data_IF_227542568286
#
_entry.id   IF_227542568286
#
_cell.length_a   1.000
_cell.length_b   1.000
_cell.length_c   1.000
_cell.angle_alpha   90.00
_cell.angle_beta   90.00
_cell.angle_gamma   90.00
#
_symmetry.space_group_name_H-M   'P 1'
#
loop_
_entity.id
_entity.type
_entity.pdbx_description
1 polymer ?
#
# COMPACT_ATOMS: atom_id res chain seq x y z
N UNK A 1 -43.35 -66.82 -13.55
CA UNK A 1 -43.36 -65.26 -13.88
C UNK A 1 -42.86 -65.02 -15.18
N UNK A 2 -43.87 -64.66 -16.08
CA UNK A 2 -45.29 -64.39 -16.06
C UNK A 2 -45.09 -62.67 -15.48
N UNK A 3 -44.71 -62.01 -16.66
CA UNK A 3 -45.33 -60.57 -16.62
C UNK A 3 -45.51 -60.06 -18.28
N UNK A 4 -45.80 -59.73 -19.04
CA UNK A 4 -46.04 -58.70 -20.63
C UNK A 4 -46.24 -57.67 -19.41
N UNK A 5 -46.38 -56.61 -20.14
CA UNK A 5 -47.05 -55.25 -20.51
C UNK A 5 -45.75 -53.70 -20.84
N UNK A 6 -45.69 -53.90 -21.78
CA UNK A 6 -46.95 -53.11 -22.97
C UNK A 6 -47.21 -51.14 -22.77
N UNK A 7 -46.78 -50.77 -23.48
CA UNK A 7 -47.47 -49.52 -23.10
C UNK A 7 -46.15 -47.81 -22.87
N UNK A 8 -46.36 -46.99 -23.35
CA UNK A 8 -46.93 -46.44 -24.94
C UNK A 8 -46.35 -44.84 -25.10
N UNK A 9 -45.62 -44.28 -26.15
CA UNK A 9 -45.47 -42.98 -26.96
C UNK A 9 -44.45 -41.72 -26.36
N UNK A 10 -43.76 -41.56 -27.05
CA UNK A 10 -44.08 -40.22 -27.92
C UNK A 10 -43.18 -39.66 -28.45
N UNK A 11 -43.93 -39.34 -30.09
CA UNK A 11 -43.47 -39.14 -31.42
C UNK A 11 -42.49 -38.04 -31.19
N UNK A 12 -41.43 -38.16 -32.25
CA UNK A 12 -41.71 -37.76 -33.62
C UNK A 12 -41.28 -36.29 -33.96
N UNK A 13 -40.11 -35.98 -34.48
CA UNK A 13 -39.65 -34.07 -35.36
C UNK A 13 -38.33 -34.87 -36.35
N UNK A 14 -38.91 -35.30 -37.23
CA UNK A 14 -38.31 -34.95 -38.50
C UNK A 14 -38.93 -33.76 -39.72
N UNK A 15 -37.54 -33.25 -40.16
CA UNK A 15 -37.31 -31.85 -40.72
C UNK A 15 -35.89 -31.29 -40.46
N UNK A 16 -34.75 -32.31 -41.37
CA UNK A 16 -34.48 -31.49 -42.69
C UNK A 16 -33.73 -29.91 -42.68
N UNK A 17 -32.57 -30.24 -42.82
CA UNK A 17 -32.18 -29.52 -43.67
C UNK A 17 -30.10 -29.90 -44.32
N UNK A 18 -30.20 -30.06 -45.43
CA UNK A 18 -29.45 -30.48 -46.07
C UNK A 18 -28.57 -29.55 -46.91
N UNK A 19 -27.31 -29.22 -47.09
CA UNK A 19 -26.59 -29.00 -47.34
C UNK A 19 -26.20 -27.16 -48.00
N UNK A 20 -25.31 -27.30 -47.11
CA UNK A 20 -24.15 -26.09 -47.45
C UNK A 20 -22.55 -26.35 -47.66
N UNK A 21 -21.60 -26.90 -48.34
CA UNK A 21 -20.77 -26.18 -49.01
C UNK A 21 -19.50 -26.05 -47.87
N UNK A 22 -18.23 -27.15 -47.84
CA UNK A 22 -17.27 -27.18 -48.41
C UNK A 22 -17.04 -25.66 -49.52
N UNK A 23 -16.23 -25.19 -48.68
CA UNK A 23 -15.10 -24.28 -48.92
C UNK A 23 -14.42 -23.29 -47.87
N UNK A 24 -13.69 -23.54 -47.01
CA UNK A 24 -12.84 -22.17 -46.31
C UNK A 24 -11.07 -22.93 -46.20
N UNK A 25 -10.75 -23.21 -46.69
CA UNK A 25 -9.41 -23.22 -47.32
C UNK A 25 -8.65 -22.43 -48.01
N UNK A 26 -7.90 -21.55 -46.80
CA UNK A 26 -7.11 -20.70 -47.56
C UNK A 26 -7.35 -19.12 -47.03
N UNK A 27 -6.55 -18.88 -45.89
CA UNK A 27 -6.29 -17.48 -45.59
C UNK A 27 -5.12 -18.05 -44.89
N UNK A 28 -4.13 -18.71 -45.60
CA UNK A 28 -2.61 -18.56 -44.81
C UNK A 28 -2.13 -17.22 -45.21
N UNK A 29 -2.24 -16.10 -44.74
CA UNK A 29 -1.31 -15.06 -44.73
C UNK A 29 0.28 -15.40 -44.82
N UNK A 30 1.02 -15.23 -45.44
CA UNK A 30 2.48 -14.89 -45.30
C UNK A 30 3.03 -14.16 -44.54
N UNK A 31 3.28 -14.36 -42.75
CA UNK A 31 3.87 -13.27 -42.30
C UNK A 31 5.24 -12.68 -43.33
N UNK A 32 5.33 -11.46 -43.58
CA UNK A 32 6.18 -10.92 -44.14
C UNK A 32 7.24 -10.81 -43.34
N UNK A 33 8.46 -11.61 -43.67
CA UNK A 33 9.48 -11.81 -42.37
C UNK A 33 10.26 -11.05 -42.64
N UNK A 34 10.14 -9.65 -42.58
CA UNK A 34 11.10 -8.73 -42.21
C UNK A 34 12.31 -8.64 -41.55
N UNK A 35 13.56 -8.80 -42.49
CA UNK A 35 14.66 -9.41 -41.38
C UNK A 35 14.98 -7.46 -40.94
N UNK A 36 14.72 -6.98 -39.59
CA UNK A 36 14.93 -6.64 -39.06
C UNK A 36 16.93 -7.35 -38.72
N UNK A 37 17.94 -5.94 -39.99
CA UNK A 37 19.10 -6.79 -39.61
C UNK A 37 19.08 -5.48 -37.84
N UNK A 38 19.41 -6.14 -37.04
CA UNK A 38 20.40 -5.44 -35.88
C UNK A 38 22.08 -5.45 -36.86
N UNK A 39 21.26 -4.26 -36.63
CA UNK A 39 22.93 -2.97 -36.81
C UNK A 39 23.40 -3.23 -35.31
N UNK A 40 24.97 -4.24 -34.80
CA UNK A 40 25.53 -4.50 -34.17
C UNK A 40 26.10 -3.24 -33.94
N UNK A 41 24.97 -2.17 -32.61
CA UNK A 41 25.94 -0.90 -32.18
C UNK A 41 27.30 -1.65 -31.58
N UNK A 42 28.02 -0.84 -32.52
CA UNK A 42 29.95 -0.95 -32.39
C UNK A 42 30.39 -0.48 -30.65
N UNK A 43 30.59 -1.35 -29.78
CA UNK A 43 31.04 -0.84 -28.61
C UNK A 43 32.20 -0.25 -28.46
N UNK A 44 31.53 1.28 -28.77
CA UNK A 44 32.80 2.20 -27.88
C UNK A 44 33.68 1.42 -27.03
N UNK A 45 34.90 1.99 -26.74
CA UNK A 45 35.95 1.69 -25.67
C UNK A 45 36.00 3.15 -24.96
N UNK A 46 35.44 2.14 -23.32
CA UNK A 46 35.50 2.76 -22.37
C UNK A 46 36.05 3.98 -22.05
N UNK A 47 35.69 5.27 -21.94
CA UNK A 47 36.69 6.57 -21.26
C UNK A 47 37.50 6.12 -20.47
N UNK A 48 38.78 6.21 -20.25
CA UNK A 48 39.55 5.85 -19.32
C UNK A 48 39.56 7.20 -18.34
N UNK A 49 39.38 7.12 -16.31
CA UNK A 49 39.19 8.04 -15.77
C UNK A 49 40.51 9.28 -15.54
N UNK A 50 39.59 10.14 -16.25
CA UNK A 50 40.68 11.30 -15.73
C UNK A 50 40.83 11.50 -14.48
N UNK A 51 42.05 11.54 -13.99
CA UNK A 51 42.34 12.05 -12.64
C UNK A 51 41.60 13.48 -12.37
N UNK A 52 40.59 14.09 -11.29
CA UNK A 52 40.03 15.16 -11.06
C UNK A 52 41.14 16.14 -10.13
N UNK A 53 41.76 17.52 -10.61
CA UNK A 53 41.69 17.89 -9.84
C UNK A 53 41.73 18.33 -8.71
N UNK A 54 42.72 18.39 -7.74
CA UNK A 54 42.75 17.96 -5.99
C UNK A 54 42.04 19.72 -5.92
N UNK A 55 40.81 19.70 -5.60
CA UNK A 55 40.94 21.19 -5.22
C UNK A 55 41.45 21.26 -3.52
N UNK A 56 41.66 22.33 -3.20
CA UNK A 56 42.61 22.57 -1.62
C UNK A 56 41.75 22.54 -1.02
N UNK A 57 41.89 21.64 0.33
CA UNK A 57 41.41 21.65 1.29
C UNK A 57 41.48 23.09 1.89
N UNK A 58 41.09 24.23 3.14
CA UNK A 58 41.41 25.07 2.98
C UNK A 58 41.74 24.43 4.51
N UNK A 59 42.92 24.95 4.59
CA UNK A 59 43.87 24.79 6.36
C UNK A 59 43.26 25.45 7.42
N UNK A 60 42.48 24.61 8.32
CA UNK A 60 41.85 24.86 9.57
C UNK A 60 42.96 25.52 10.47
N UNK A 61 42.76 27.28 10.72
CA UNK A 61 43.66 27.97 11.19
C UNK A 61 44.14 27.13 12.43
N UNK A 62 44.86 27.12 12.89
CA UNK A 62 45.21 27.01 14.79
C UNK A 62 45.33 27.79 15.29
N UNK A 63 44.28 28.33 16.03
CA UNK A 63 44.37 29.29 16.88
C UNK A 63 45.62 29.17 18.17
N UNK A 64 46.91 29.96 17.34
CA UNK A 64 47.53 30.26 18.66
C UNK A 64 47.07 30.80 19.70
N UNK A 65 47.94 30.39 20.95
CA UNK A 65 47.19 30.67 22.27
C UNK A 65 47.63 31.92 22.22
N UNK A 66 46.70 33.11 22.76
CA UNK A 66 46.98 34.64 23.61
C UNK A 66 47.53 34.18 24.64
N UNK A 67 48.91 34.97 24.65
CA UNK A 67 49.45 35.28 25.99
C UNK A 67 48.98 36.09 26.66
N UNK A 68 48.92 35.81 28.10
CA UNK A 68 48.56 36.74 29.23
C UNK A 68 48.08 38.10 29.16
N UNK A 69 46.90 38.61 29.10
CA UNK A 69 47.01 39.80 29.15
C UNK A 69 45.64 39.96 29.97
N UNK A 70 46.10 40.74 31.13
CA UNK A 70 44.88 40.23 32.30
C UNK A 70 43.46 41.07 32.08
N UNK A 71 42.72 40.29 32.10
CA UNK A 71 41.22 40.42 32.52
C UNK A 71 40.83 40.36 34.25
N UNK A 72 40.48 41.68 34.54
CA UNK A 72 39.78 42.05 35.74
C UNK A 72 38.67 40.90 36.17
N UNK A 73 38.65 41.38 37.58
CA UNK A 73 37.97 40.14 38.48
C UNK A 73 36.45 40.13 38.30
N UNK A 74 36.52 38.79 37.33
CA UNK A 74 35.16 38.19 37.58
C UNK A 74 34.41 38.20 38.42
N UNK A 75 33.63 38.37 39.12
CA UNK A 75 32.80 38.26 39.95
C UNK A 75 31.80 37.09 39.42
N UNK A 76 32.05 35.72 40.09
CA UNK A 76 31.67 34.89 39.88
C UNK A 76 29.93 34.86 39.63
N UNK A 77 29.79 34.61 38.36
CA UNK A 77 28.53 34.19 37.66
C UNK A 77 27.80 32.71 38.73
N UNK A 78 27.08 33.12 39.30
CA UNK A 78 25.82 31.82 40.68
C UNK A 78 26.15 30.99 39.57
N UNK A 79 26.45 30.14 39.19
CA UNK A 79 25.31 28.74 38.35
C UNK A 79 23.80 29.09 39.12
N UNK A 80 22.88 29.07 38.37
CA UNK A 80 21.42 29.10 38.71
C UNK A 80 21.29 27.55 38.24
N UNK A 81 20.92 26.66 39.23
CA UNK A 81 20.89 25.08 38.69
C UNK A 81 19.79 25.45 38.41
N UNK A 82 19.48 24.76 37.02
CA UNK A 82 18.14 24.61 36.38
C UNK A 82 17.80 23.74 37.40
N UNK A 83 16.66 23.90 38.62
CA UNK A 83 15.51 22.67 38.81
C UNK A 83 14.54 22.52 37.40
N UNK A 84 15.08 21.34 36.62
CA UNK A 84 14.47 20.58 36.13
C UNK A 84 13.26 20.53 36.69
N UNK A 85 12.16 20.93 36.50
CA UNK A 85 11.06 20.74 36.93
C UNK A 85 10.74 18.98 36.77
N UNK A 86 10.82 17.87 38.25
CA UNK A 86 10.16 17.29 38.30
C UNK A 86 8.85 16.85 37.68
N UNK A 87 8.28 17.15 36.85
CA UNK A 87 6.75 17.32 36.45
C UNK A 87 6.70 16.40 35.30
N UNK A 88 6.31 14.88 35.82
CA UNK A 88 6.32 14.24 34.32
C UNK A 88 5.72 14.83 33.53
N UNK A 89 6.31 14.97 31.91
CA UNK A 89 5.49 15.51 30.56
C UNK A 89 4.42 14.32 30.68
N UNK A 90 2.81 15.79 30.75
CA UNK A 90 1.73 15.45 31.39
C UNK A 90 1.38 15.36 29.53
N UNK A 91 2.05 15.76 28.84
CA UNK A 91 1.55 15.75 27.10
C UNK A 91 2.55 14.80 26.49
N UNK A 92 3.58 13.41 27.36
CA UNK A 92 3.95 12.86 26.52
C UNK A 92 3.16 10.95 25.73
N UNK A 93 3.01 11.18 24.99
CA UNK A 93 1.98 10.02 24.13
C UNK A 93 2.36 8.91 25.10
N UNK A 94 1.61 7.60 24.64
CA UNK A 94 2.13 6.08 24.91
C UNK A 94 1.32 5.65 23.53
N UNK A 95 2.53 4.63 23.17
CA UNK A 95 1.38 3.24 22.45
C UNK A 95 1.62 2.36 23.06
N UNK A 96 0.40 1.31 22.97
CA UNK A 96 0.37 -0.05 23.22
C UNK A 96 -0.59 -0.81 21.88
N UNK A 97 0.58 -1.81 21.43
CA UNK A 97 0.22 -2.80 20.17
C UNK A 97 -0.53 -4.18 21.50
N UNK A 98 -0.94 -4.59 20.57
CA UNK A 98 -1.62 -6.42 21.13
C UNK A 98 -2.02 -6.60 19.65
N UNK A 99 -0.79 -8.11 19.65
CA UNK A 99 -1.61 -8.96 18.09
C UNK A 99 -3.23 -9.47 18.70
N UNK A 100 -3.83 -9.70 17.76
CA UNK A 100 -5.14 -10.20 18.11
C UNK A 100 -5.33 -11.23 16.82
N UNK A 101 -6.12 -12.13 16.74
CA UNK A 101 -6.63 -13.32 15.85
C UNK A 101 -6.82 -12.47 14.37
N UNK A 102 -6.58 -12.97 13.28
CA UNK A 102 -6.63 -13.21 12.01
C UNK A 102 -5.38 -12.01 11.81
N UNK A 103 -4.28 -12.76 12.75
CA UNK A 103 -3.00 -11.50 12.11
C UNK A 103 -3.75 -10.16 12.31
N UNK A 104 -3.93 -9.53 13.19
CA UNK A 104 -4.33 -7.98 13.41
C UNK A 104 -3.44 -7.50 14.49
N UNK A 105 -3.27 -6.32 14.25
CA UNK A 105 -2.73 -5.20 15.38
C UNK A 105 -3.81 -4.26 16.28
N UNK A 106 -4.17 -5.01 17.18
CA UNK A 106 -5.17 -3.65 17.91
C UNK A 106 -3.86 -2.91 18.45
N UNK A 107 -4.23 -1.20 17.98
CA UNK A 107 -3.54 -0.41 18.38
C UNK A 107 -4.23 0.63 19.55
N UNK A 108 -3.53 0.98 20.28
CA UNK A 108 -3.77 2.06 21.41
C UNK A 108 -3.34 3.02 21.62
N UNK A 109 -3.14 4.41 21.57
CA UNK A 109 -2.24 5.48 21.32
C UNK A 109 -3.06 6.27 22.37
N UNK A 110 -2.67 6.54 23.66
CA UNK A 110 -2.95 7.88 24.59
C UNK A 110 -2.21 9.05 24.43
N UNK A 111 -2.42 10.26 23.59
CA UNK A 111 -1.76 11.49 23.33
C UNK A 111 -2.84 12.28 23.93
N UNK A 112 -2.80 12.80 25.41
CA UNK A 112 -3.70 13.54 25.96
C UNK A 112 -3.78 15.04 25.47
N UNK A 113 -2.56 15.68 25.01
CA UNK A 113 -2.57 17.05 24.07
C UNK A 113 -3.01 16.84 23.07
N UNK A 114 -3.16 15.85 22.30
CA UNK A 114 -3.26 15.88 20.81
C UNK A 114 -4.63 15.49 20.99
N UNK A 115 -6.11 16.39 20.91
CA UNK A 115 -7.43 15.52 21.32
C UNK A 115 -8.27 16.22 19.93
N UNK A 116 -8.70 15.30 19.17
CA UNK A 116 -9.20 15.75 18.31
C UNK A 116 -8.66 15.83 17.24
N UNK A 117 -7.24 15.77 16.88
CA UNK A 117 -5.85 15.82 15.80
C UNK A 117 -5.79 14.67 15.21
N UNK A 118 -5.32 14.96 13.91
CA UNK A 118 -5.26 14.23 13.00
C UNK A 118 -3.72 13.69 13.55
N UNK A 119 -3.81 12.25 13.17
CA UNK A 119 -2.53 11.12 13.21
C UNK A 119 -2.27 10.30 11.80
N UNK A 120 -1.03 10.56 11.97
CA UNK A 120 -0.64 9.37 10.49
C UNK A 120 -0.39 7.91 10.79
N UNK A 121 -0.75 7.05 10.78
CA UNK A 121 -0.34 5.63 11.24
C UNK A 121 0.79 4.80 10.23
N UNK A 122 1.28 4.81 10.45
CA UNK A 122 2.45 3.95 9.68
C UNK A 122 2.64 2.06 9.86
N UNK A 123 2.75 1.70 8.57
CA UNK A 123 3.52 0.20 9.28
C UNK A 123 3.51 -0.81 7.85
N UNK A 124 5.00 -0.75 7.61
CA UNK A 124 5.39 -1.99 6.57
C UNK A 124 5.16 -1.55 5.10
N UNK A 125 5.02 -0.49 4.45
CA UNK A 125 4.67 0.50 3.62
C UNK A 125 2.90 0.81 3.75
N UNK A 126 1.96 0.61 4.46
CA UNK A 126 0.72 1.05 4.37
C UNK A 126 0.29 2.05 5.33
N UNK A 127 -0.11 3.16 5.04
CA UNK A 127 -0.36 4.46 5.63
C UNK A 127 -1.24 4.65 5.34
N UNK A 128 -2.15 5.90 6.21
CA UNK A 128 -3.29 5.96 6.76
C UNK A 128 -3.40 7.24 7.87
N UNK A 129 -4.55 8.00 7.34
CA UNK A 129 -4.39 9.32 8.43
C UNK A 129 -5.93 8.99 9.19
N UNK A 130 -5.95 9.20 10.80
CA UNK A 130 -7.05 8.75 11.56
C UNK A 130 -6.87 10.12 12.18
N UNK A 131 -8.14 10.10 13.03
CA UNK A 131 -8.41 11.34 14.04
C UNK A 131 -9.00 10.98 15.51
N UNK A 132 -7.66 11.25 16.69
CA UNK A 132 -7.92 11.30 18.04
C UNK A 132 -9.00 11.21 18.45
N UNK A 133 -9.59 11.04 19.66
CA UNK A 133 -11.11 11.38 20.33
C UNK A 133 -11.02 12.70 20.96
N UNK A 134 -12.00 13.20 21.90
CA UNK A 134 -11.47 14.49 22.46
C UNK A 134 -10.69 14.06 23.49
N UNK A 135 -10.77 13.26 23.89
CA UNK A 135 -9.71 13.12 25.23
C UNK A 135 -8.24 13.15 24.69
N UNK A 136 -7.90 13.00 23.39
CA UNK A 136 -6.45 12.43 22.84
C UNK A 136 -6.65 10.89 22.68
N UNK A 137 -7.32 10.36 23.15
CA UNK A 137 -6.90 8.71 22.68
C UNK A 137 -7.41 8.16 21.12
N UNK A 138 -6.64 6.73 20.85
CA UNK A 138 -7.17 6.76 19.31
C UNK A 138 -7.33 5.20 19.31
N UNK A 139 -8.51 4.53 18.96
CA UNK A 139 -8.16 2.81 19.10
C UNK A 139 -8.17 2.05 17.60
N UNK A 140 -7.36 1.76 17.15
CA UNK A 140 -7.82 1.55 15.76
C UNK A 140 -6.94 -0.09 15.65
N UNK A 141 -7.80 -1.45 14.80
CA UNK A 141 -7.14 -2.31 14.52
C UNK A 141 -6.80 -2.17 12.66
N UNK A 142 -5.55 -2.90 12.93
CA UNK A 142 -4.79 -2.39 11.77
C UNK A 142 -3.84 -4.20 11.28
N UNK A 143 -4.34 -4.98 9.90
CA UNK A 143 -3.66 -5.62 9.48
C UNK A 143 -2.02 -6.03 9.16
N UNK A 144 -1.45 -6.54 10.69
CA UNK A 144 -0.02 -6.97 10.29
C UNK A 144 0.52 -7.47 8.44
N UNK A 145 0.95 -6.71 7.86
CA UNK A 145 1.71 -7.22 7.17
C UNK A 145 3.44 -7.43 7.26
N UNK A 146 3.38 -7.46 8.34
CA UNK A 146 4.69 -7.90 8.61
C UNK A 146 4.82 -8.95 10.07
N UNK A 147 5.33 -9.86 9.81
CA UNK A 147 5.58 -10.88 11.49
C UNK A 147 6.49 -9.82 12.28
N UNK A 148 7.46 -9.58 12.19
CA UNK A 148 7.80 -8.64 12.85
C UNK A 148 7.42 -6.93 12.35
N UNK A 149 6.84 -6.51 12.96
CA UNK A 149 5.72 -5.30 12.48
C UNK A 149 6.19 -4.18 13.79
N UNK A 150 6.42 -3.23 13.49
CA UNK A 150 7.51 -1.83 13.65
C UNK A 150 5.97 -1.33 12.93
N UNK A 151 5.33 -0.14 14.01
CA UNK A 151 4.23 0.39 13.79
C UNK A 151 4.71 2.12 14.45
N UNK A 152 4.51 3.48 13.26
CA UNK A 152 4.55 4.54 13.45
C UNK A 152 3.66 5.16 13.61
N UNK A 153 3.60 6.46 14.62
CA UNK A 153 2.58 7.13 14.66
C UNK A 153 2.93 8.73 14.31
N UNK A 154 2.74 9.23 13.73
CA UNK A 154 2.88 10.91 13.42
C UNK A 154 2.18 11.52 14.28
N UNK A 155 2.32 12.47 14.84
CA UNK A 155 1.46 13.22 15.33
C UNK A 155 1.33 15.04 14.97
N UNK A 156 0.74 15.90 14.94
CA UNK A 156 0.74 17.17 14.15
C UNK A 156 2.08 18.08 14.37
N UNK A 157 1.98 17.84 15.73
CA UNK A 157 3.38 18.47 16.30
C UNK A 157 4.77 18.18 15.70
N UNK A 158 4.81 17.43 15.38
CA UNK A 158 5.87 16.33 14.25
C UNK A 158 6.66 15.32 15.36
N UNK A 159 6.27 15.34 16.36
CA UNK A 159 6.21 13.62 17.48
C UNK A 159 5.99 12.85 16.65
N UNK A 160 6.83 11.57 16.95
CA UNK A 160 6.68 10.32 16.30
C UNK A 160 6.46 9.15 17.51
N UNK A 161 5.76 8.38 17.28
CA UNK A 161 5.59 7.39 18.51
C UNK A 161 5.67 6.20 18.02
N UNK A 162 6.52 5.38 18.10
CA UNK A 162 7.01 4.07 17.62
C UNK A 162 6.80 2.77 18.43
N UNK A 163 6.32 1.78 17.82
CA UNK A 163 5.92 0.21 18.51
C UNK A 163 6.43 -0.10 17.77
N UNK A 164 6.68 -1.82 18.63
CA UNK A 164 7.33 -3.11 18.12
C UNK A 164 6.37 -4.39 18.60
N UNK A 165 6.50 -5.04 18.03
CA UNK A 165 5.61 -6.41 18.21
C UNK A 165 5.36 -7.23 17.46
N UNK A 166 5.61 -8.72 17.42
CA UNK A 166 5.80 -9.70 16.81
C UNK A 166 4.37 -10.18 16.50
N UNK A 167 4.08 -10.42 15.27
CA UNK A 167 2.32 -10.92 14.95
C UNK A 167 2.85 -12.31 13.98
N UNK A 168 3.37 -13.24 14.64
CA UNK A 168 4.10 -14.47 13.87
C UNK A 168 2.78 -14.86 12.37
N UNK A 169 1.40 -14.96 13.05
CA UNK A 169 0.55 -15.52 12.14
C UNK A 169 0.40 -14.88 11.00
N UNK A 170 0.88 -12.86 10.54
CA UNK A 170 1.30 -12.95 9.81
C UNK A 170 1.72 -13.41 8.50
N UNK A 171 2.54 -14.58 8.62
CA UNK A 171 2.88 -15.11 7.59
C UNK A 171 1.89 -16.39 6.86
N UNK A 172 1.53 -16.56 8.00
CA UNK A 172 -0.27 -17.59 7.70
C UNK A 172 -0.99 -16.84 6.26
N UNK A 173 -1.12 -15.01 6.29
CA UNK A 173 -1.89 -14.70 5.36
C UNK A 173 -1.04 -13.89 4.27
N UNK A 174 -1.95 -13.49 2.94
CA UNK A 174 -1.57 -13.15 2.18
C UNK A 174 -2.09 -11.94 2.22
N UNK A 175 -1.94 -10.38 2.01
CA UNK A 175 -2.44 -9.44 1.81
C UNK A 175 -2.50 -8.26 0.95
N UNK A 176 -3.06 -7.76 0.00
CA UNK A 176 -3.05 -6.51 -0.79
C UNK A 176 -3.56 -5.11 -0.46
N UNK A 177 -2.81 -3.94 0.21
CA UNK A 177 -3.23 -2.66 0.21
C UNK A 177 -3.02 -1.90 -1.17
N UNK A 178 -3.67 -0.92 -0.81
CA UNK A 178 -3.91 0.54 -2.10
C UNK A 178 -3.94 1.31 -1.06
N UNK A 179 -3.36 2.15 -1.01
CA UNK A 179 -2.94 3.88 -0.33
C UNK A 179 -2.78 4.94 -1.44
N UNK A 180 -3.70 5.65 -0.86
CA UNK A 180 -4.10 6.69 -1.67
C UNK A 180 -4.31 8.09 -0.99
N UNK A 181 -4.31 9.64 -1.29
CA UNK A 181 -4.35 10.09 -0.67
C UNK A 181 -5.42 11.44 -1.58
N UNK A 182 -6.29 12.18 -0.98
CA UNK A 182 -7.22 13.35 -2.22
C UNK A 182 -6.76 14.30 -2.85
N UNK A 183 -7.42 14.69 -4.06
CA UNK A 183 -8.44 14.13 -4.91
C UNK A 183 -8.65 12.97 -4.96
N UNK A 184 -7.82 12.01 -5.04
CA UNK A 184 -8.30 10.82 -5.29
C UNK A 184 -9.16 9.85 -4.84
N UNK A 185 -10.53 9.52 -5.65
CA UNK A 185 -11.56 9.10 -5.27
C UNK A 185 -11.60 7.62 -5.98
N UNK A 186 -10.73 6.71 -5.04
CA UNK A 186 -10.34 4.92 -5.34
C UNK A 186 -11.45 4.19 -4.38
N UNK A 187 -11.97 3.42 -5.24
CA UNK A 187 -12.14 2.34 -4.39
C UNK A 187 -11.54 0.54 -4.82
N UNK A 188 -11.16 0.17 -3.87
CA UNK A 188 -10.68 -1.21 -3.72
C UNK A 188 -11.65 -2.46 -4.16
N UNK A 189 -11.84 -3.04 -5.63
CA UNK A 189 -12.56 -3.63 -5.92
C UNK A 189 -11.91 -5.09 -6.12
N UNK A 190 -12.69 -6.48 -5.45
CA UNK A 190 -12.00 -7.86 -5.52
C UNK A 190 -13.29 -8.30 -5.66
N UNK A 191 -12.97 -9.37 -6.91
CA UNK A 191 -13.78 -10.04 -7.44
C UNK A 191 -13.32 -11.77 -7.08
N UNK A 192 -13.81 -12.73 -6.10
CA UNK A 192 -13.23 -14.24 -5.74
C UNK A 192 -14.32 -14.65 -6.40
N UNK A 193 -14.73 -15.44 -7.50
CA UNK A 193 -15.76 -16.34 -8.17
C UNK A 193 -16.61 -15.35 -8.54
N UNK A 194 -17.65 -15.71 -8.04
CA UNK A 194 -19.26 -14.90 -8.00
C UNK A 194 -19.00 -13.84 -7.40
N UNK A 195 -18.35 -13.50 -6.18
CA UNK A 195 -18.25 -12.40 -5.12
C UNK A 195 -17.62 -11.25 -5.41
N UNK A 196 -18.30 -10.46 -5.32
CA UNK A 196 -17.55 -8.66 -5.53
C UNK A 196 -16.93 -8.04 -3.83
N UNK A 197 -16.01 -8.13 -3.48
CA UNK A 197 -15.71 -7.39 -2.43
C UNK A 197 -15.11 -6.19 -2.10
N UNK A 198 -16.35 -5.29 -1.58
CA UNK A 198 -15.38 -3.68 -1.43
C UNK A 198 -15.29 -2.97 -0.06
N UNK A 199 -14.54 -2.42 0.27
CA UNK A 199 -14.08 -2.13 1.63
C UNK A 199 -14.69 -1.23 2.42
N UNK A 200 -15.18 -2.19 3.71
CA UNK A 200 -16.01 -1.56 4.86
C UNK A 200 -15.11 -1.43 6.01
N UNK A 201 -15.75 -0.19 6.98
CA UNK A 201 -15.24 0.68 7.94
C UNK A 201 -14.68 -0.26 9.32
N UNK A 202 -15.74 -1.37 9.52
CA UNK A 202 -15.50 -2.29 10.50
C UNK A 202 -15.16 -3.49 10.25
N UNK A 203 -14.11 -4.04 11.02
CA UNK A 203 -13.57 -5.24 10.66
C UNK A 203 -14.25 -6.31 11.44
N UNK A 204 -15.57 -7.08 10.66
CA UNK A 204 -16.68 -8.00 11.12
C UNK A 204 -15.70 -9.01 12.00
N UNK A 205 -16.00 -9.38 12.86
CA UNK A 205 -15.75 -10.55 14.28
C UNK A 205 -15.88 -12.11 13.12
N UNK A 206 -16.56 -12.21 11.81
CA UNK A 206 -17.33 -12.94 11.12
C UNK A 206 -16.47 -13.29 9.71
N UNK A 207 -16.59 -14.78 9.61
CA UNK A 207 -15.65 -15.51 8.36
C UNK A 207 -15.31 -15.11 6.83
N UNK A 208 -15.92 -13.56 7.05
CA UNK A 208 -16.69 -13.51 4.82
C UNK A 208 -15.73 -11.66 4.91
N UNK A 209 -15.55 -11.03 5.43
CA UNK A 209 -14.90 -9.90 5.43
C UNK A 209 -13.59 -9.29 5.04
N UNK A 210 -13.06 -9.88 3.81
CA UNK A 210 -11.63 -10.01 3.07
C UNK A 210 -11.36 -8.40 2.89
N UNK A 211 -11.92 -7.50 2.53
CA UNK A 211 -11.48 -5.96 2.51
C UNK A 211 -12.02 -4.87 3.73
N UNK A 212 -10.99 -4.39 4.05
CA UNK A 212 -11.17 -3.33 5.62
C UNK A 212 -10.83 -2.07 4.99
N UNK A 213 -11.50 -1.17 4.97
CA UNK A 213 -11.29 0.39 4.71
C UNK A 213 -10.41 1.22 5.77
N UNK A 214 -9.37 1.68 5.74
CA UNK A 214 -8.57 2.37 6.83
C UNK A 214 -8.30 4.00 6.59
N UNK A 215 -8.29 4.57 7.60
CA UNK A 215 -8.01 5.89 7.51
C UNK A 215 -9.65 6.77 7.46
N UNK A 216 -9.53 8.03 7.57
CA UNK A 216 -10.46 9.33 7.99
C UNK A 216 -10.72 10.37 6.71
N UNK A 217 -11.71 10.11 5.73
CA UNK A 217 -12.12 10.86 4.96
C UNK A 217 -12.15 12.92 5.95
N UNK A 218 -12.63 12.96 6.93
CA UNK A 218 -12.78 14.18 7.62
C UNK A 218 -11.29 14.66 8.35
N UNK A 219 -10.06 13.89 8.30
CA UNK A 219 -9.28 14.59 8.48
C UNK A 219 -8.55 15.62 7.16
N UNK A 220 -7.86 17.23 7.46
CA UNK A 220 -7.13 17.33 6.86
C UNK A 220 -6.20 16.43 6.13
N UNK A 221 -6.11 17.13 4.74
CA UNK A 221 -5.39 16.03 3.88
C UNK A 221 -4.98 14.30 3.82
N UNK A 222 -6.02 13.97 4.22
CA UNK A 222 -6.71 12.23 4.31
C UNK A 222 -5.87 11.86 3.77
N UNK A 223 -5.20 10.91 4.27
CA UNK A 223 -4.54 9.53 3.40
C UNK A 223 -5.19 8.52 3.90
N UNK A 224 -6.08 7.34 2.84
CA UNK A 224 -6.54 6.60 2.77
C UNK A 224 -6.18 5.02 2.07
N UNK A 225 -6.28 4.13 2.78
CA UNK A 225 -6.26 2.91 2.38
C UNK A 225 -7.13 1.75 2.64
N UNK A 226 -7.21 0.80 1.67
CA UNK A 226 -8.24 -0.52 1.47
C UNK A 226 -6.88 -1.83 1.68
N UNK A 227 -7.04 -2.77 2.57
CA UNK A 227 -6.17 -3.81 2.63
C UNK A 227 -7.48 -5.05 1.95
N UNK A 228 -6.80 -5.99 1.17
CA UNK A 228 -7.34 -7.22 1.48
C UNK A 228 -6.49 -8.18 1.69
N UNK A 229 -7.45 -9.05 2.11
CA UNK A 229 -6.55 -10.08 3.11
C UNK A 229 -7.09 -11.71 2.89
N UNK A 230 -6.63 -12.76 3.01
CA UNK A 230 -6.96 -13.82 2.58
C UNK A 230 -6.12 -14.89 3.21
N UNK A 231 -6.57 -15.93 3.75
CA UNK A 231 -5.43 -17.14 4.45
C UNK A 231 -4.33 -17.48 3.60
N UNK A 232 -3.09 -18.08 3.64
CA UNK A 232 -2.48 -19.14 2.80
C UNK A 232 -1.45 -17.91 2.31
N UNK A 233 -0.69 -18.13 1.06
CA UNK A 233 0.66 -18.36 0.80
C UNK A 233 0.96 -17.13 -0.66
N UNK A 234 -0.79 -16.94 -1.02
CA UNK A 234 -0.97 -15.90 -2.02
C UNK A 234 -2.09 -15.66 -1.96
N UNK A 235 -2.42 -14.69 -2.83
CA UNK A 235 -4.09 -13.69 -3.19
C UNK A 235 -5.06 -14.66 -3.89
N UNK A 236 -4.97 -16.01 -3.85
CA UNK A 236 -5.67 -17.15 -4.81
C UNK A 236 -5.82 -16.55 -6.04
N UNK A 237 -7.39 -16.93 -6.44
CA UNK A 237 -7.58 -16.63 -7.79
C UNK A 237 -8.62 -15.00 -8.23
N UNK A 238 -8.02 -14.58 -6.72
CA UNK A 238 -9.15 -13.33 -6.87
C UNK A 238 -8.41 -12.31 -7.84
N UNK A 239 -9.55 -11.16 -8.44
CA UNK A 239 -9.50 -10.22 -9.78
C UNK A 239 -9.31 -8.86 -8.92
N UNK A 240 -8.28 -8.33 -8.73
CA UNK A 240 -8.18 -7.14 -7.76
C UNK A 240 -7.75 -5.94 -8.56
N UNK A 241 -8.68 -4.79 -8.45
CA UNK A 241 -9.02 -4.25 -9.54
C UNK A 241 -9.08 -2.48 -8.31
N UNK A 242 -8.98 -1.25 -9.04
CA UNK A 242 -9.26 -0.08 -8.44
C UNK A 242 -9.92 0.47 -9.25
N UNK A 243 -11.07 1.24 -8.89
CA UNK A 243 -11.66 2.14 -9.50
C UNK A 243 -11.27 3.42 -9.19
N UNK A 244 -10.75 4.13 -9.72
CA UNK A 244 -10.99 6.17 -9.79
C UNK A 244 -11.55 6.67 -10.26
N UNK A 245 -12.80 6.93 -9.64
CA UNK A 245 -13.67 7.69 -10.22
C UNK A 245 -12.83 9.10 -10.72
N UNK A 246 -13.16 9.75 -11.69
CA UNK A 246 -12.52 11.00 -12.77
C UNK A 246 -14.00 11.93 -12.34
N UNK A 247 -13.42 13.29 -10.97
CA UNK A 247 -13.79 14.40 -10.75
C UNK A 247 -13.44 15.77 -11.26
N UNK A 248 -13.73 16.75 -11.20
CA UNK A 248 -13.07 17.91 -11.74
C UNK A 248 -11.89 18.39 -10.74
N UNK A 249 -11.58 17.48 -9.78
CA UNK A 249 -10.50 17.71 -8.76
C UNK A 249 -9.46 17.22 -8.58
N UNK A 250 -9.49 15.94 -9.63
CA UNK A 250 -8.32 14.91 -10.22
C UNK A 250 -8.45 14.77 -11.72
N UNK A 251 -9.15 15.21 -12.67
CA UNK A 251 -8.99 15.02 -14.31
C UNK A 251 -7.90 15.85 -14.65
N UNK A 252 -7.38 15.28 -15.55
CA UNK A 252 -6.11 15.89 -16.52
C UNK A 252 -4.64 16.09 -15.48
N UNK A 253 -5.10 15.41 -14.44
CA UNK A 253 -4.02 15.05 -13.42
C UNK A 253 -2.95 13.55 -13.03
N UNK A 254 -1.82 14.08 -13.42
CA UNK A 254 -1.26 12.40 -12.17
C UNK A 254 -1.45 12.43 -10.66
N UNK A 255 -2.18 11.36 -10.35
CA UNK A 255 -2.40 10.82 -9.00
C UNK A 255 -1.40 10.26 -8.66
N UNK A 256 -1.21 9.80 -7.39
CA UNK A 256 0.30 8.66 -6.85
C UNK A 256 -0.90 8.03 -5.73
N UNK A 257 -0.62 6.81 -6.32
CA UNK A 257 -0.94 5.57 -5.89
C UNK A 257 0.03 4.99 -5.11
N UNK A 258 0.18 4.13 -3.87
CA UNK A 258 0.54 3.66 -2.93
C UNK A 258 0.31 2.25 -3.44
N UNK A 259 0.79 0.87 -3.65
CA UNK A 259 0.42 -0.49 -3.43
C UNK A 259 1.19 -1.32 -2.65
N UNK A 260 0.71 -1.83 -1.41
CA UNK A 260 1.46 -2.97 -0.65
C UNK A 260 0.82 -4.46 -1.13
N UNK A 261 2.27 -5.23 -1.10
CA UNK A 261 1.97 -6.74 -1.20
C UNK A 261 2.72 -7.54 0.01
N UNK A 262 1.63 -8.13 1.24
CA UNK A 262 2.65 -9.19 1.90
C UNK A 262 1.93 -10.76 1.51
N UNK A 263 3.17 -11.44 1.91
CA UNK A 263 2.88 -13.31 1.93
C UNK A 263 3.90 -13.42 2.65
N UNK A 264 3.98 -14.73 3.04
CA UNK A 264 4.94 -15.49 4.02
C UNK A 264 5.56 -14.31 5.35
N UNK A 265 4.44 -13.31 5.85
CA UNK A 265 4.92 -12.75 6.41
C UNK A 265 6.29 -11.47 6.47
N UNK A 266 6.41 -11.14 5.11
CA UNK A 266 7.22 -10.16 4.49
C UNK A 266 6.35 -9.27 3.77
N UNK A 267 6.37 -7.77 3.45
CA UNK A 267 5.79 -7.08 3.07
C UNK A 267 6.86 -6.14 1.84
N UNK A 268 6.31 -6.10 0.58
CA UNK A 268 6.66 -5.06 -0.45
C UNK A 268 5.93 -3.71 -0.83
N UNK A 269 6.32 -2.80 -0.87
CA UNK A 269 5.53 -1.56 -1.30
C UNK A 269 5.91 -0.87 -2.43
N UNK A 270 5.32 -0.41 -2.85
CA UNK A 270 5.25 -0.04 -4.76
C UNK A 270 4.34 1.55 -4.79
N UNK A 271 5.38 1.92 -5.49
CA UNK A 271 4.64 3.62 -5.84
C UNK A 271 4.02 3.15 -7.15
N UNK A 272 2.89 4.29 -7.84
CA UNK A 272 2.38 3.95 -9.15
C UNK A 272 1.62 5.24 -9.17
N UNK A 273 1.99 6.22 -10.26
CA UNK A 273 1.53 7.32 -11.52
C UNK A 273 0.76 6.55 -11.99
N UNK A 274 -0.83 7.08 -11.78
CA UNK A 274 -1.66 7.00 -12.16
C UNK A 274 -2.36 8.21 -13.13
N UNK A 275 -2.03 8.12 -14.36
CA UNK A 275 -2.48 9.64 -15.43
C UNK A 275 -3.89 9.67 -15.56
N UNK A 276 -4.83 10.52 -14.91
CA UNK A 276 -6.31 10.67 -15.25
C UNK A 276 -6.27 11.70 -16.70
N UNK A 277 -7.55 10.67 -16.76
CA UNK A 277 -7.73 11.57 -18.59
C UNK A 277 -8.75 13.01 -18.43
N UNK A 278 -8.47 14.38 -19.15
CA UNK A 278 -9.03 15.24 -18.86
C UNK A 278 -10.70 14.77 -18.87
N UNK A 279 -11.32 16.44 -18.16
CA UNK A 279 -12.81 16.09 -17.96
C UNK A 279 -13.54 15.79 -18.98
N UNK A 280 -14.24 15.14 -19.04
CA UNK A 280 -15.59 14.76 -20.42
C UNK A 280 -15.03 14.24 -21.56
N UNK A 281 -13.57 13.82 -21.38
CA UNK A 281 -13.09 12.87 -22.32
C UNK A 281 -13.64 11.30 -22.72
N UNK A 282 -14.16 10.86 -21.56
CA UNK A 282 -14.72 9.84 -21.80
C UNK A 282 -15.01 8.74 -20.31
N UNK A 283 -15.84 7.94 -19.79
CA UNK A 283 -16.14 7.31 -18.86
C UNK A 283 -15.86 8.17 -17.23
N UNK A 284 -16.93 7.75 -16.68
CA UNK A 284 -17.14 8.98 -15.08
C UNK A 284 -15.91 8.10 -14.11
N UNK A 285 -15.24 6.67 -14.52
CA UNK A 285 -14.19 5.60 -13.63
C UNK A 285 -13.50 5.24 -14.74
N UNK A 286 -11.91 5.16 -14.21
CA UNK A 286 -10.68 4.63 -14.57
C UNK A 286 -10.59 3.81 -13.77
N UNK A 287 -11.04 2.34 -14.60
CA UNK A 287 -10.13 0.72 -13.80
C UNK A 287 -8.56 0.98 -13.81
N UNK A 288 -8.37 0.62 -13.02
CA UNK A 288 -6.93 0.15 -12.44
C UNK A 288 -6.36 -1.46 -12.20
N UNK A 289 -6.19 -2.19 -13.61
CA UNK A 289 -5.52 -3.37 -13.11
C UNK A 289 -3.69 -3.82 -12.66
N UNK A 290 -3.66 -4.62 -12.71
CA UNK A 290 -2.18 -5.42 -12.37
C UNK A 290 -2.08 -4.62 -11.25
N UNK A 291 -2.97 -4.37 -10.53
CA UNK A 291 -2.08 -3.07 -9.12
C UNK A 291 -1.16 -4.17 -7.82
N UNK A 292 -1.81 -5.87 -8.21
CA UNK A 292 -1.19 -6.85 -7.34
C UNK A 292 0.01 -7.53 -8.17
N UNK A 293 1.36 -7.57 -7.34
CA UNK A 293 2.00 -8.55 -8.09
C UNK A 293 1.88 -9.84 -8.77
N UNK A 294 1.78 -9.78 -9.94
CA UNK A 294 2.23 -11.23 -10.58
C UNK A 294 2.04 -12.00 -9.77
N UNK A 295 0.80 -13.28 -9.88
CA UNK A 295 1.83 -14.40 -9.54
C UNK A 295 2.72 -15.32 -10.48
N UNK A 296 3.60 -14.98 -8.91
CA UNK A 296 4.74 -16.16 -9.93
C UNK A 296 4.28 -17.53 -9.66
N UNK A 297 4.10 -18.46 -10.44
CA UNK A 297 3.63 -19.87 -10.27
C UNK A 297 4.94 -20.53 -10.20
N UNK A 298 4.86 -20.90 -8.63
CA UNK A 298 6.13 -21.69 -8.21
C UNK A 298 5.72 -23.49 -8.84
N UNK A 299 7.13 -23.56 -9.81
CA UNK A 299 6.95 -25.07 -10.05
C UNK A 299 6.67 -25.85 -9.16
N UNK A 300 6.19 -27.44 -8.80
CA UNK A 300 6.63 -28.36 -7.95
C UNK A 300 8.06 -28.61 -7.77
N UNK A 301 8.80 -28.87 -6.92
CA UNK A 301 9.39 -29.74 -6.64
C UNK A 301 9.27 -31.06 -7.16
#
# INVERSE_FOLDING_TARGET
MLWRQKILRVTAAFGVAAAAAHTAERLKAPADEQPFLITAAQITPEPKPATAPESPVPQSASLSTPTKAGIGELIGITPVAAATPAGGDTCKPTLQLTAMPGAMIHLALDAPCNRGERIVVRHAGLSFAAKTQADGVAVLNVPALKSDAMVAIYLQDARLVLGKIKVPDASAYSRFAVVWELPAELELRVTDGDKVLVGSAAPGQDDGQKVIALGSPSVQAPVLARVYSVAGPGLGRADITAELRITPASCGRTLRVETVYSAGGIATAAERDVSVPLCGTSGDILVLKNLAPALKLAAPK
#
